data_IF_183173814139
#
_entry.id   IF_183173814139
#
_cell.length_a   1.000
_cell.length_b   1.000
_cell.length_c   1.000
_cell.angle_alpha   90.00
_cell.angle_beta   90.00
_cell.angle_gamma   90.00
#
_symmetry.space_group_name_H-M   'P 1'
#
loop_
_entity.id
_entity.type
_entity.pdbx_description
1 polymer ?
#
# COMPACT_ATOMS: atom_id res chain seq x y z
N UNK A 1 -39.43 28.28 -11.35
CA UNK A 1 -40.01 27.75 -11.51
C UNK A 1 -39.57 26.37 -12.25
N UNK A 2 -38.91 25.60 -12.52
CA UNK A 2 -38.59 24.47 -13.40
C UNK A 2 -38.80 23.38 -12.24
N UNK A 3 -39.83 22.67 -11.75
CA UNK A 3 -39.84 21.02 -11.34
C UNK A 3 -40.01 20.28 -12.70
N UNK A 4 -39.03 19.60 -13.09
CA UNK A 4 -39.21 19.05 -13.71
C UNK A 4 -39.79 17.87 -13.81
N UNK A 5 -41.15 17.54 -14.01
CA UNK A 5 -42.00 16.18 -14.06
C UNK A 5 -41.27 15.37 -13.71
N UNK A 6 -41.74 14.55 -12.72
CA UNK A 6 -41.37 13.73 -11.59
C UNK A 6 -42.45 12.73 -12.23
N UNK A 7 -42.08 11.37 -13.33
CA UNK A 7 -43.00 10.40 -13.52
C UNK A 7 -43.61 9.98 -12.41
N UNK A 8 -44.64 8.90 -12.16
CA UNK A 8 -45.17 8.53 -10.80
C UNK A 8 -44.60 7.22 -11.14
N UNK A 9 -43.87 6.71 -12.01
CA UNK A 9 -42.97 5.07 -11.83
C UNK A 9 -41.50 5.68 -11.08
N UNK A 10 -41.66 6.18 -10.07
CA UNK A 10 -40.27 6.06 -9.27
C UNK A 10 -40.31 4.98 -8.21
N UNK A 11 -39.62 3.78 -8.78
CA UNK A 11 -39.26 2.88 -8.51
C UNK A 11 -38.17 3.47 -7.53
N UNK A 12 -38.28 4.08 -6.16
CA UNK A 12 -37.63 4.49 -4.91
C UNK A 12 -36.72 3.29 -5.19
N UNK A 13 -35.28 3.47 -5.33
CA UNK A 13 -34.07 2.90 -4.81
C UNK A 13 -34.10 3.14 -3.48
N UNK A 14 -34.43 1.73 -2.86
CA UNK A 14 -34.32 1.01 -1.88
C UNK A 14 -32.72 1.41 -0.67
N UNK A 15 -32.68 2.37 0.04
CA UNK A 15 -31.71 2.07 0.52
C UNK A 15 -31.28 1.25 1.22
N UNK A 16 -30.03 0.54 0.73
CA UNK A 16 -29.62 -0.27 1.55
C UNK A 16 -28.65 -0.24 2.89
N UNK A 17 -29.32 -0.57 4.43
CA UNK A 17 -28.98 -0.15 4.88
C UNK A 17 -27.71 -1.70 5.41
N UNK A 18 -26.58 -1.44 4.31
CA UNK A 18 -25.40 -2.17 4.38
C UNK A 18 -24.17 -1.49 4.43
N UNK A 19 -23.63 -2.06 5.54
CA UNK A 19 -22.41 -1.53 5.80
C UNK A 19 -21.35 -1.49 5.21
N UNK A 20 -21.17 -2.99 4.53
CA UNK A 20 -20.16 -3.04 3.35
C UNK A 20 -20.27 -2.39 2.14
N UNK A 21 -21.26 -2.09 1.46
CA UNK A 21 -21.99 -1.64 0.67
C UNK A 21 -21.37 0.02 0.43
N UNK A 22 -21.68 0.63 1.58
CA UNK A 22 -21.49 1.99 1.71
C UNK A 22 -20.02 2.04 2.43
N UNK A 23 -19.15 1.36 3.02
CA UNK A 23 -17.80 1.29 3.13
C UNK A 23 -17.25 1.14 1.54
N UNK A 24 -17.37 0.20 0.99
CA UNK A 24 -16.77 0.44 -0.94
C UNK A 24 -16.99 1.88 -1.66
N UNK A 25 -18.81 2.40 -1.41
CA UNK A 25 -18.95 3.49 -2.16
C UNK A 25 -18.13 4.60 -1.43
N UNK A 26 -17.87 4.70 -0.30
CA UNK A 26 -17.08 5.62 -0.10
C UNK A 26 -15.26 5.71 0.29
N UNK A 27 -15.17 4.99 -1.02
CA UNK A 27 -13.86 4.99 -1.29
C UNK A 27 -13.11 4.03 -0.18
N UNK A 28 -14.04 2.89 0.53
CA UNK A 28 -12.98 1.47 1.39
C UNK A 28 -12.85 2.25 3.06
N UNK A 29 -13.49 3.48 3.41
CA UNK A 29 -13.20 3.90 4.97
C UNK A 29 -13.61 3.04 5.50
N UNK A 30 -12.48 3.40 6.77
CA UNK A 30 -12.78 2.82 7.85
C UNK A 30 -14.21 2.86 8.52
N UNK A 31 -14.79 1.45 8.73
CA UNK A 31 -16.41 1.59 9.43
C UNK A 31 -16.42 2.04 10.58
N UNK A 32 -15.28 2.10 11.62
CA UNK A 32 -15.54 3.17 12.61
C UNK A 32 -15.69 4.46 12.20
N UNK A 33 -15.06 5.46 11.38
CA UNK A 33 -15.12 6.06 10.85
C UNK A 33 -16.70 6.43 10.01
N UNK A 34 -17.18 5.22 9.58
CA UNK A 34 -18.13 5.31 8.60
C UNK A 34 -19.47 5.39 9.41
N UNK A 35 -19.52 4.47 10.82
CA UNK A 35 -19.88 4.80 11.88
C UNK A 35 -20.26 6.09 12.38
N UNK A 36 -19.34 6.68 12.75
CA UNK A 36 -19.26 8.25 13.17
C UNK A 36 -20.00 9.35 12.69
N UNK A 37 -19.40 9.40 11.04
CA UNK A 37 -19.93 10.17 10.40
C UNK A 37 -21.40 9.93 10.24
N UNK A 38 -21.88 8.68 10.00
CA UNK A 38 -23.78 8.66 10.31
C UNK A 38 -24.54 8.91 11.60
N UNK A 39 -23.42 8.91 12.66
CA UNK A 39 -24.29 9.32 13.85
C UNK A 39 -24.18 10.70 13.83
N UNK A 40 -23.67 11.21 13.63
CA UNK A 40 -23.05 12.69 14.07
C UNK A 40 -23.83 13.26 12.44
N UNK A 41 -24.30 12.92 11.75
CA UNK A 41 -24.84 12.87 10.57
C UNK A 41 -24.43 14.41 9.16
N UNK A 42 -22.98 13.56 9.64
CA UNK A 42 -22.29 14.83 8.47
C UNK A 42 -22.81 14.65 7.22
N UNK A 43 -23.11 13.52 6.48
CA UNK A 43 -23.21 13.53 5.11
C UNK A 43 -24.95 12.68 4.97
N UNK A 44 -25.60 13.50 4.19
CA UNK A 44 -26.86 13.26 3.59
C UNK A 44 -27.04 11.67 2.98
N UNK A 45 -28.00 11.56 3.05
CA UNK A 45 -28.44 10.47 2.38
C UNK A 45 -27.77 9.16 2.67
N UNK A 46 -26.94 8.75 3.71
CA UNK A 46 -26.15 7.52 4.08
C UNK A 46 -27.53 7.13 5.16
N UNK A 47 -27.63 6.02 4.90
CA UNK A 47 -29.39 5.15 6.19
C UNK A 47 -28.27 4.87 7.42
N UNK A 48 -29.00 4.53 8.73
CA UNK A 48 -28.47 4.70 9.71
C UNK A 48 -27.57 3.10 9.38
N UNK A 49 -26.35 3.60 9.33
CA UNK A 49 -25.49 2.00 9.27
C UNK A 49 -25.63 1.32 11.30
N UNK A 50 -25.75 -0.09 11.50
CA UNK A 50 -25.24 -0.19 12.37
C UNK A 50 -24.33 -1.28 12.60
N UNK A 51 -22.79 -0.72 13.10
CA UNK A 51 -21.61 -0.86 13.05
C UNK A 51 -21.33 -2.41 13.07
N UNK A 52 -20.64 -2.63 12.34
CA UNK A 52 -20.05 -4.05 12.58
C UNK A 52 -18.87 -3.99 12.63
N UNK A 53 -18.20 -4.31 13.63
CA UNK A 53 -16.72 -4.61 14.13
C UNK A 53 -15.98 -5.60 13.23
N UNK A 54 -16.73 -6.59 12.86
CA UNK A 54 -16.47 -7.51 12.06
C UNK A 54 -15.73 -7.75 10.57
N UNK A 55 -16.38 -7.00 9.93
CA UNK A 55 -15.93 -6.40 8.89
C UNK A 55 -14.81 -6.51 8.24
N UNK A 56 -14.52 -7.59 7.42
CA UNK A 56 -13.62 -8.09 6.71
C UNK A 56 -13.39 -7.45 5.46
N UNK A 57 -12.74 -6.95 4.79
CA UNK A 57 -12.84 -5.92 3.37
C UNK A 57 -11.22 -6.85 2.86
N UNK A 58 -11.29 -7.78 2.02
CA UNK A 58 -10.18 -8.44 1.38
C UNK A 58 -9.00 -7.03 1.03
N UNK A 59 -9.63 -6.14 -0.41
CA UNK A 59 -9.28 -5.38 -0.57
C UNK A 59 -8.65 -4.13 0.06
N UNK A 60 -8.93 -3.78 1.76
CA UNK A 60 -8.55 -2.97 2.62
C UNK A 60 -7.63 -3.72 3.04
N UNK A 61 -7.17 -4.91 3.30
CA UNK A 61 -6.55 -5.65 3.92
C UNK A 61 -5.25 -6.19 3.09
N UNK A 62 -5.90 -6.25 1.41
CA UNK A 62 -4.53 -5.65 0.87
C UNK A 62 -3.31 -4.53 0.54
N UNK A 63 -4.53 -3.40 0.70
CA UNK A 63 -4.07 -2.16 0.96
C UNK A 63 -3.51 -1.55 1.64
N UNK A 64 -3.57 -2.05 2.86
CA UNK A 64 -3.17 -1.39 3.88
C UNK A 64 -1.84 -2.76 4.32
N UNK A 65 -1.87 -3.62 3.57
CA UNK A 65 -0.83 -4.46 3.84
C UNK A 65 0.96 -3.94 4.33
N UNK A 66 1.11 -3.47 5.34
CA UNK A 66 2.55 -3.63 5.92
C UNK A 66 3.42 -4.40 5.32
N UNK A 67 5.19 -3.87 4.78
CA UNK A 67 5.83 -5.11 4.20
C UNK A 67 6.22 -5.92 5.86
N UNK A 68 6.38 -6.97 6.33
CA UNK A 68 7.13 -7.42 7.33
C UNK A 68 8.51 -7.22 7.80
N UNK A 69 8.60 -6.56 9.04
CA UNK A 69 9.91 -6.33 9.02
C UNK A 69 10.97 -7.94 8.78
N UNK A 70 12.30 -7.09 8.23
CA UNK A 70 13.30 -8.12 7.91
C UNK A 70 13.68 -8.70 9.30
N UNK A 71 14.24 -10.22 9.73
CA UNK A 71 14.66 -10.73 10.46
C UNK A 71 15.94 -9.71 10.43
N UNK A 72 16.29 -9.43 12.02
CA UNK A 72 18.10 -9.13 12.08
C UNK A 72 18.79 -9.96 11.74
N UNK A 73 19.84 -9.70 10.74
CA UNK A 73 21.40 -10.24 10.32
C UNK A 73 22.80 -9.62 10.99
N UNK A 74 23.25 -10.29 11.17
CA UNK A 74 25.14 -9.96 11.65
C UNK A 74 25.17 -9.14 10.66
N UNK A 75 26.07 -8.38 11.21
CA UNK A 75 26.81 -7.40 9.77
C UNK A 75 27.52 -8.29 9.03
N UNK A 76 28.29 -9.13 9.55
CA UNK A 76 29.22 -10.51 8.53
C UNK A 76 28.89 -11.64 9.29
N UNK A 77 28.77 -12.37 8.14
CA UNK A 77 27.87 -14.00 7.84
C UNK A 77 29.04 -14.76 7.50
N UNK A 78 30.32 -14.12 7.15
CA UNK A 78 31.19 -15.34 6.60
C UNK A 78 32.12 -15.14 8.10
N UNK A 79 32.82 -16.73 8.05
CA UNK A 79 33.68 -17.34 9.04
C UNK A 79 35.15 -16.99 8.62
N UNK A 80 35.52 -17.18 7.27
CA UNK A 80 36.56 -16.93 6.30
C UNK A 80 36.75 -15.79 5.15
N UNK A 81 38.27 -15.93 4.78
CA UNK A 81 37.96 -14.49 3.84
C UNK A 81 37.66 -15.55 2.65
N UNK A 82 36.93 -14.43 1.35
CA UNK A 82 36.40 -15.23 0.44
C UNK A 82 34.92 -16.07 0.48
N UNK A 83 34.58 -16.68 2.02
CA UNK A 83 33.70 -17.31 2.16
C UNK A 83 32.55 -17.12 1.51
N UNK A 84 32.10 -15.50 1.54
CA UNK A 84 31.11 -15.06 0.78
C UNK A 84 31.25 -13.21 0.05
N UNK A 85 31.00 -13.09 -1.01
CA UNK A 85 31.42 -12.14 -1.72
C UNK A 85 29.85 -11.35 -2.13
N UNK A 86 29.67 -10.36 -1.75
CA UNK A 86 28.93 -9.23 -2.75
C UNK A 86 29.00 -8.82 -3.98
N UNK A 87 28.47 -9.03 -5.06
CA UNK A 87 28.77 -8.22 -6.10
C UNK A 87 27.39 -7.21 -6.76
N UNK A 88 27.76 -5.69 -7.15
CA UNK A 88 26.95 -5.81 -7.80
C UNK A 88 27.12 -4.62 -8.98
N UNK A 89 26.42 -4.37 -10.00
CA UNK A 89 26.82 -3.91 -11.44
C UNK A 89 26.66 -2.47 -11.03
N UNK A 90 26.94 -1.50 -10.82
CA UNK A 90 26.52 -0.01 -11.41
C UNK A 90 26.38 0.48 -12.32
N UNK A 91 25.29 1.05 -13.31
CA UNK A 91 25.74 1.58 -14.24
C UNK A 91 24.23 1.49 -15.16
N UNK A 92 24.43 2.37 -16.22
CA UNK A 92 25.17 2.92 -16.82
C UNK A 92 24.98 4.47 -16.14
N UNK A 93 26.36 5.24 -15.59
CA UNK A 93 26.71 6.42 -15.41
C UNK A 93 26.51 7.12 -16.90
N UNK A 94 26.14 8.52 -15.87
CA UNK A 94 25.92 10.17 -16.93
C UNK A 94 27.52 10.31 -17.61
N UNK A 95 28.37 9.93 -16.88
CA UNK A 95 29.44 10.46 -17.17
C UNK A 95 30.35 9.49 -17.74
N UNK A 96 31.45 9.05 -18.63
CA UNK A 96 32.06 8.24 -18.73
C UNK A 96 33.59 8.36 -17.63
N UNK A 97 34.09 7.20 -17.77
CA UNK A 97 35.39 7.03 -16.70
C UNK A 97 36.30 7.65 -17.72
N UNK A 98 37.45 7.90 -17.10
CA UNK A 98 38.80 8.12 -17.73
C UNK A 98 39.00 6.90 -18.78
N UNK A 99 38.92 5.65 -18.72
CA UNK A 99 38.49 4.45 -19.49
C UNK A 99 37.54 4.31 -20.74
N UNK A 100 36.56 5.53 -21.20
CA UNK A 100 35.19 5.57 -21.44
C UNK A 100 34.35 4.04 -21.27
N UNK A 101 34.48 4.12 -19.97
CA UNK A 101 33.44 3.15 -19.34
C UNK A 101 32.52 3.71 -18.62
N UNK A 102 31.43 3.35 -18.42
CA UNK A 102 29.88 3.82 -18.26
C UNK A 102 29.25 3.10 -17.23
N UNK A 103 30.21 1.35 -16.57
CA UNK A 103 29.55 0.65 -15.52
C UNK A 103 31.07 0.72 -14.86
N UNK A 104 30.40 0.15 -13.61
CA UNK A 104 31.12 -0.04 -12.39
C UNK A 104 31.17 -1.51 -11.59
N UNK A 105 31.83 -2.36 -11.83
CA UNK A 105 31.27 -3.82 -11.23
C UNK A 105 32.11 -3.57 -10.32
N UNK A 106 31.20 -3.62 -8.77
CA UNK A 106 31.78 -3.72 -7.25
C UNK A 106 32.14 -4.88 -6.65
N UNK A 107 32.65 -5.49 -6.19
CA UNK A 107 32.92 -6.69 -5.89
C UNK A 107 33.43 -6.77 -3.84
N UNK A 108 32.79 -7.23 -3.16
CA UNK A 108 33.24 -6.85 -1.73
C UNK A 108 33.24 -8.14 -0.95
N UNK A 109 34.17 -8.36 -0.30
CA UNK A 109 34.31 -9.68 0.58
C UNK A 109 33.72 -9.48 1.90
N UNK A 110 32.65 -10.40 2.54
CA UNK A 110 31.87 -9.68 3.57
C UNK A 110 32.49 -10.53 4.86
N UNK A 111 33.85 -10.82 5.18
CA UNK A 111 34.35 -11.43 6.28
C UNK A 111 35.73 -9.91 6.28
N UNK A 112 36.78 -9.80 5.36
CA UNK A 112 37.70 -8.59 5.03
C UNK A 112 37.18 -7.03 5.01
N UNK A 113 36.24 -6.95 4.26
CA UNK A 113 35.46 -5.64 3.97
C UNK A 113 36.17 -5.60 2.61
N UNK A 114 36.88 -6.26 1.57
CA UNK A 114 37.79 -5.82 1.32
C UNK A 114 37.26 -5.73 -0.10
N UNK A 115 37.36 -4.70 -0.88
CA UNK A 115 36.27 -4.17 -1.99
C UNK A 115 37.43 -4.25 -3.31
N UNK A 116 36.89 -4.70 -4.15
CA UNK A 116 37.29 -4.43 -5.36
C UNK A 116 36.21 -3.90 -6.41
N UNK A 117 36.69 -2.88 -7.37
CA UNK A 117 35.94 -2.11 -8.40
C UNK A 117 36.65 -1.84 -9.71
#
# INVERSE_FOLDING_TARGET
>A
NNCYMWDQSAKCLNVRDDVELWHKRLGHMNVRHLTDLVNKEIVRGVPKLIGCDKLVCGPCNQGKQIRVQHKKVPDVQSESVLDLVHMDLLGPMQVESIGRKRYVFVLVDDYSRYTWV
#
